data_IF_606190360804
#
_entry.id   IF_606190360804
#
_cell.length_a   1.000
_cell.length_b   1.000
_cell.length_c   1.000
_cell.angle_alpha   90.00
_cell.angle_beta   90.00
_cell.angle_gamma   90.00
#
_symmetry.space_group_name_H-M   'P 1'
#
loop_
_entity.id
_entity.type
_entity.pdbx_description
1 polymer ?
#
# COMPACT_ATOMS: atom_id res chain seq x y z
N UNK A 1 -40.09 25.90 14.61
CA UNK A 1 -39.89 24.83 14.93
C UNK A 1 -38.98 24.02 13.77
N UNK A 2 -37.68 24.05 13.89
CA UNK A 2 -36.62 23.02 12.77
C UNK A 2 -37.65 21.41 12.46
N UNK A 3 -38.03 20.89 11.63
CA UNK A 3 -38.03 19.67 11.08
C UNK A 3 -36.59 19.24 11.42
N UNK A 4 -36.95 17.81 12.32
CA UNK A 4 -35.71 16.92 12.07
C UNK A 4 -35.50 16.69 11.22
N UNK A 5 -33.93 16.59 11.11
CA UNK A 5 -33.24 16.37 10.00
C UNK A 5 -33.25 14.70 9.79
N UNK A 6 -33.61 14.01 8.56
CA UNK A 6 -34.03 12.92 8.75
C UNK A 6 -32.48 11.83 8.78
N UNK A 7 -32.41 11.14 9.54
CA UNK A 7 -31.59 10.24 9.82
C UNK A 7 -30.30 9.62 8.86
N UNK A 8 -30.74 9.39 7.63
CA UNK A 8 -30.46 9.07 6.50
C UNK A 8 -29.45 9.99 5.78
N UNK A 9 -29.58 10.93 6.16
CA UNK A 9 -28.68 12.32 5.76
C UNK A 9 -27.64 12.53 6.60
N UNK A 10 -27.67 11.98 7.92
CA UNK A 10 -26.90 12.24 9.24
C UNK A 10 -25.36 11.20 8.92
N UNK A 11 -25.35 9.94 8.36
CA UNK A 11 -24.77 8.63 7.98
C UNK A 11 -23.77 8.14 7.08
N UNK A 12 -24.58 9.02 6.21
CA UNK A 12 -23.54 8.26 4.98
C UNK A 12 -23.31 9.71 3.81
N UNK A 13 -22.96 9.99 2.87
CA UNK A 13 -22.85 10.35 2.20
C UNK A 13 -23.96 11.14 0.96
N UNK A 14 -24.62 11.84 0.92
CA UNK A 14 -26.06 11.91 -0.60
C UNK A 14 -25.58 12.91 -0.91
N UNK A 15 -26.76 12.95 -2.69
CA UNK A 15 -26.83 13.54 -3.41
C UNK A 15 -28.00 15.07 -3.46
N UNK A 16 -28.15 15.74 -4.33
CA UNK A 16 -28.76 17.05 -3.91
C UNK A 16 -30.27 16.21 -4.02
N UNK A 17 -30.27 15.71 -4.89
CA UNK A 17 -31.55 14.95 -4.66
C UNK A 17 -31.97 13.87 -3.73
N UNK A 18 -31.48 13.67 -3.11
CA UNK A 18 -31.68 12.42 -2.11
C UNK A 18 -32.19 13.74 -0.72
N UNK A 19 -31.09 15.02 -0.63
CA UNK A 19 -31.91 15.89 0.32
C UNK A 19 -33.13 16.60 0.23
N UNK A 20 -33.44 16.82 -1.17
CA UNK A 20 -34.66 17.09 -1.78
C UNK A 20 -35.51 16.38 -1.32
N UNK A 21 -35.93 15.08 -1.86
CA UNK A 21 -36.74 13.84 -1.36
C UNK A 21 -36.75 13.76 0.34
N UNK A 22 -35.86 14.72 1.10
CA UNK A 22 -35.65 14.29 2.21
C UNK A 22 -36.51 15.89 3.28
N UNK A 23 -37.06 16.44 2.08
CA UNK A 23 -38.01 18.05 2.62
C UNK A 23 -36.53 18.70 2.92
N UNK A 24 -35.29 18.65 2.00
CA UNK A 24 -34.05 19.61 2.87
C UNK A 24 -34.29 20.67 1.20
N UNK A 25 -34.10 21.48 1.12
CA UNK A 25 -34.42 22.60 -0.39
C UNK A 25 -33.05 23.07 0.05
N UNK A 26 -33.04 23.65 -1.39
CA UNK A 26 -31.50 23.57 -1.78
C UNK A 26 -30.88 25.56 -0.77
N UNK A 27 -31.73 25.84 -0.42
CA UNK A 27 -31.37 26.94 0.41
C UNK A 27 -31.07 26.52 1.88
N UNK A 28 -32.30 25.99 2.67
CA UNK A 28 -31.64 25.33 3.41
C UNK A 28 -30.67 24.27 3.77
N UNK A 29 -30.09 23.64 2.72
CA UNK A 29 -29.03 22.48 2.80
C UNK A 29 -28.03 23.79 2.36
N UNK A 30 -27.76 24.87 1.90
CA UNK A 30 -26.90 26.03 1.59
C UNK A 30 -26.70 26.55 3.21
N UNK A 31 -27.81 27.08 4.14
CA UNK A 31 -27.26 26.83 5.39
C UNK A 31 -26.78 25.97 6.33
N UNK A 32 -27.44 24.80 5.92
CA UNK A 32 -27.07 24.05 7.10
C UNK A 32 -25.05 23.51 6.93
N UNK A 33 -25.00 23.94 5.55
CA UNK A 33 -23.22 24.05 4.88
C UNK A 33 -22.63 25.29 5.71
N UNK A 34 -23.18 25.90 5.64
CA UNK A 34 -22.05 27.36 6.27
C UNK A 34 -23.00 27.37 8.03
N UNK A 35 -23.96 26.61 8.64
CA UNK A 35 -23.81 26.20 9.79
C UNK A 35 -22.78 24.94 10.11
N UNK A 36 -21.90 24.00 9.81
CA UNK A 36 -21.20 23.28 9.28
C UNK A 36 -22.02 22.15 10.21
N UNK A 37 -23.33 21.97 9.73
CA UNK A 37 -23.90 20.46 9.84
C UNK A 37 -23.52 19.67 8.40
N UNK A 38 -23.26 19.91 7.55
CA UNK A 38 -22.64 19.24 6.28
C UNK A 38 -21.49 20.16 5.94
N UNK A 39 -20.81 19.02 5.29
CA UNK A 39 -19.40 19.45 4.47
C UNK A 39 -19.79 18.98 2.98
N UNK A 40 -19.47 20.04 2.23
CA UNK A 40 -19.36 19.50 0.60
C UNK A 40 -18.07 18.35 0.06
N UNK A 41 -18.33 17.13 -0.16
CA UNK A 41 -17.66 15.99 -0.34
C UNK A 41 -16.90 16.44 -1.43
N UNK A 42 -18.14 16.11 -2.50
CA UNK A 42 -17.41 16.13 -4.09
C UNK A 42 -18.55 17.48 -4.66
N UNK A 43 -18.87 17.65 -5.57
CA UNK A 43 -19.91 18.58 -6.36
C UNK A 43 -21.10 17.79 -6.15
N UNK A 44 -22.02 18.38 -5.85
CA UNK A 44 -23.54 18.14 -5.53
C UNK A 44 -23.26 16.41 -4.59
N UNK A 45 -22.61 16.61 -3.81
CA UNK A 45 -22.60 14.88 -2.62
C UNK A 45 -22.00 16.13 -1.58
N UNK A 46 -22.64 15.45 -0.34
CA UNK A 46 -22.56 16.39 0.95
C UNK A 46 -22.61 14.96 1.83
N UNK A 47 -21.84 15.53 3.13
CA UNK A 47 -22.16 14.63 4.09
C UNK A 47 -21.87 15.35 5.38
N UNK A 48 -21.96 14.67 6.61
CA UNK A 48 -22.11 14.80 7.90
C UNK A 48 -20.82 15.59 8.43
N UNK A 49 -20.75 16.53 8.98
CA UNK A 49 -19.40 17.02 9.15
C UNK A 49 -19.02 15.97 10.76
N UNK A 50 -19.65 15.33 11.25
CA UNK A 50 -19.81 14.61 12.47
C UNK A 50 -18.75 13.48 11.87
N UNK A 51 -18.90 12.50 10.61
CA UNK A 51 -18.34 11.13 9.88
C UNK A 51 -16.94 11.78 9.60
N UNK A 52 -16.06 11.05 10.30
CA UNK A 52 -14.48 11.36 9.84
C UNK A 52 -14.14 11.25 8.58
N UNK A 53 -13.25 11.67 7.95
CA UNK A 53 -13.14 11.54 6.26
C UNK A 53 -11.94 10.09 6.24
N UNK A 54 -12.47 8.86 5.38
CA UNK A 54 -12.11 7.80 4.90
C UNK A 54 -12.06 7.78 3.43
N UNK A 55 -11.04 7.09 2.96
CA UNK A 55 -11.17 6.57 1.57
C UNK A 55 -12.20 6.02 1.34
N UNK A 56 -13.17 5.28 2.15
CA UNK A 56 -14.19 4.50 1.77
C UNK A 56 -15.52 5.00 1.63
N UNK A 57 -15.54 6.48 2.64
CA UNK A 57 -16.44 7.47 2.49
C UNK A 57 -16.32 8.38 1.55
N UNK A 58 -15.20 8.35 0.89
CA UNK A 58 -15.08 9.15 -0.31
C UNK A 58 -15.22 7.74 -1.67
N UNK A 59 -15.11 7.08 -1.85
CA UNK A 59 -15.60 6.19 -3.15
C UNK A 59 -17.13 6.13 -2.27
N UNK A 60 -17.43 6.03 -1.75
CA UNK A 60 -19.46 6.28 -1.17
C UNK A 60 -19.65 7.52 -1.88
N UNK A 61 -19.09 8.54 -1.94
CA UNK A 61 -19.61 9.66 -1.86
C UNK A 61 -19.66 9.77 -3.68
N UNK A 62 -18.82 8.89 -4.31
CA UNK A 62 -18.35 9.18 -5.63
C UNK A 62 -19.16 8.08 -6.24
N UNK A 63 -19.81 7.19 -5.68
CA UNK A 63 -20.70 6.47 -5.77
C UNK A 63 -22.18 6.85 -6.67
N UNK A 64 -22.14 8.06 -5.73
CA UNK A 64 -23.66 9.05 -5.72
C UNK A 64 -23.45 9.89 -7.36
N UNK A 65 -22.22 10.09 -8.08
CA UNK A 65 -22.01 10.73 -9.06
C UNK A 65 -21.25 10.52 -10.07
N UNK A 66 -20.74 9.12 -9.94
CA UNK A 66 -19.96 8.48 -11.03
C UNK A 66 -20.28 8.56 -12.71
N UNK A 67 -20.03 9.13 -13.78
CA UNK A 67 -20.18 8.38 -14.73
C UNK A 67 -19.69 6.86 -15.45
N UNK A 68 -20.74 6.03 -15.90
CA UNK A 68 -20.51 4.56 -16.38
C UNK A 68 -19.08 4.23 -17.11
N UNK A 69 -18.67 5.17 -17.44
CA UNK A 69 -17.52 5.34 -18.50
C UNK A 69 -16.11 5.96 -17.00
N UNK A 70 -16.10 6.23 -16.30
CA UNK A 70 -15.36 6.81 -15.58
C UNK A 70 -15.05 5.40 -14.33
N UNK A 71 -13.44 5.06 -14.69
CA UNK A 71 -12.84 3.58 -13.99
C UNK A 71 -12.12 4.10 -12.51
N UNK A 72 -12.34 3.73 -11.71
CA UNK A 72 -11.23 4.11 -9.97
C UNK A 72 -9.90 3.61 -10.59
N UNK A 73 -9.07 4.16 -10.14
CA UNK A 73 -7.50 3.73 -10.66
C UNK A 73 -6.72 3.91 -9.45
N UNK A 74 -5.05 3.65 -9.52
CA UNK A 74 -4.01 3.87 -9.06
C UNK A 74 -4.09 3.60 -7.41
N UNK A 75 -4.07 4.58 -6.47
CA UNK A 75 -3.81 4.17 -4.32
C UNK A 75 -5.57 3.35 -4.48
N UNK A 76 -6.40 4.40 -5.21
CA UNK A 76 -8.06 4.39 -4.49
C UNK A 76 -8.49 3.17 -5.13
N UNK A 77 -8.00 2.75 -6.26
CA UNK A 77 -8.42 1.23 -7.06
C UNK A 77 -7.85 0.21 -5.70
N UNK A 78 -6.21 0.24 -5.93
CA UNK A 78 -5.51 -0.74 -4.58
C UNK A 78 -6.13 -0.65 -3.25
N UNK A 79 -6.92 0.56 -2.88
CA UNK A 79 -7.54 0.37 -1.77
C UNK A 79 -8.83 -0.40 -1.70
N UNK A 80 -9.89 -0.55 -2.82
CA UNK A 80 -10.40 -1.13 -2.79
C UNK A 80 -10.45 -2.74 -3.35
N UNK A 81 -8.63 -3.01 -3.64
CA UNK A 81 -8.35 -4.44 -3.96
C UNK A 81 -8.22 -4.97 -2.78
N UNK A 82 -8.05 -3.91 -1.14
CA UNK A 82 -7.50 -4.77 0.08
C UNK A 82 -6.71 -4.33 0.09
N UNK A 83 -5.95 -3.62 -0.67
CA UNK A 83 -4.21 -3.35 -0.15
C UNK A 83 -4.07 -1.77 -0.31
N UNK A 84 -3.45 -1.22 0.72
CA UNK A 84 -2.76 0.06 1.16
C UNK A 84 -1.70 0.45 0.82
N UNK A 85 -2.02 1.46 -0.24
CA UNK A 85 -0.98 1.90 -1.38
C UNK A 85 -0.96 3.70 -0.62
N UNK A 86 -1.51 3.63 0.13
CA UNK A 86 -1.28 5.62 0.74
C UNK A 86 0.22 5.77 1.84
N UNK A 87 0.58 7.07 1.12
CA UNK A 87 1.94 6.87 2.02
C UNK A 87 2.03 7.20 3.38
N UNK A 88 2.60 7.47 4.57
CA UNK A 88 2.05 8.26 5.20
C UNK A 88 1.96 9.70 5.52
N UNK A 89 2.61 10.03 4.77
CA UNK A 89 1.43 12.00 4.16
C UNK A 89 0.54 12.27 3.34
N UNK A 90 0.09 10.72 2.78
CA UNK A 90 -1.33 10.69 2.67
C UNK A 90 -2.33 10.73 3.30
N UNK A 91 -1.94 10.31 5.12
CA UNK A 91 -2.62 9.96 5.29
C UNK A 91 -3.14 10.79 6.65
N UNK A 92 -2.10 11.69 6.63
CA UNK A 92 -2.06 13.48 7.34
C UNK A 92 -3.72 14.15 6.27
N UNK A 93 -3.20 14.26 5.28
CA UNK A 93 -4.67 14.86 4.44
C UNK A 93 -4.98 13.60 3.10
N UNK A 94 -5.77 13.13 3.39
CA UNK A 94 -6.11 11.88 2.19
C UNK A 94 -6.22 12.53 0.92
N UNK A 95 -5.24 11.55 -0.18
CA UNK A 95 -5.83 12.33 -1.57
C UNK A 95 -6.75 12.26 -2.10
N UNK A 96 -6.71 12.99 -3.05
CA UNK A 96 -8.09 12.83 -4.03
C UNK A 96 -8.60 11.34 -4.68
N UNK A 97 -9.74 11.31 -4.79
CA UNK A 97 -10.02 10.06 -5.54
C UNK A 97 -9.31 9.85 -6.90
N UNK A 98 -8.54 8.71 -7.15
CA UNK A 98 -7.96 8.96 -8.22
C UNK A 98 -8.68 8.14 -9.17
N UNK A 99 -9.31 8.40 -10.14
CA UNK A 99 -9.93 8.15 -11.51
C UNK A 99 -9.41 8.34 -12.87
N UNK A 100 -10.02 7.33 -13.86
CA UNK A 100 -9.21 7.63 -15.18
C UNK A 100 -10.65 7.35 -16.38
N UNK A 101 -10.19 7.20 -17.24
CA UNK A 101 -11.21 7.39 -18.39
C UNK A 101 -10.43 6.94 -19.31
N UNK A 102 -11.00 5.96 -20.52
CA UNK A 102 -10.35 5.51 -22.20
C UNK A 102 -9.82 7.20 -22.46
N UNK A 103 -9.15 7.05 -23.32
CA UNK A 103 -8.19 7.76 -24.22
C UNK A 103 -8.71 8.82 -24.77
N UNK A 104 -10.26 8.65 -25.26
CA UNK A 104 -11.04 9.09 -26.43
C UNK A 104 -11.95 9.74 -25.50
N UNK A 105 -12.15 9.55 -24.34
CA UNK A 105 -13.13 10.24 -23.30
C UNK A 105 -12.71 11.68 -22.51
N UNK A 106 -13.60 12.00 -22.23
CA UNK A 106 -13.53 12.98 -21.62
C UNK A 106 -13.31 13.00 -20.34
N UNK A 107 -12.20 13.56 -19.00
CA UNK A 107 -11.92 13.07 -18.05
C UNK A 107 -12.67 14.07 -17.20
N UNK A 108 -13.14 13.43 -16.15
CA UNK A 108 -13.92 13.64 -15.17
C UNK A 108 -13.28 14.86 -14.40
N UNK A 109 -13.81 16.20 -14.39
CA UNK A 109 -13.64 17.26 -13.46
C UNK A 109 -14.29 17.53 -13.06
N UNK A 110 -13.79 17.25 -11.38
CA UNK A 110 -14.59 16.98 -10.17
C UNK A 110 -13.88 17.32 -8.82
N UNK A 111 -13.87 18.57 -8.14
CA UNK A 111 -12.98 18.82 -6.92
C UNK A 111 -13.15 17.48 -6.14
N UNK A 112 -12.09 17.03 -5.64
CA UNK A 112 -12.16 15.65 -4.96
C UNK A 112 -11.62 14.67 -5.92
N UNK A 113 -11.56 14.81 -7.08
CA UNK A 113 -11.11 13.60 -7.73
C UNK A 113 -9.72 13.83 -8.91
N UNK A 114 -8.84 13.11 -8.90
CA UNK A 114 -7.73 13.03 -9.76
C UNK A 114 -8.32 12.81 -11.10
N UNK A 115 -8.76 12.89 -12.17
CA UNK A 115 -8.77 11.89 -13.11
C UNK A 115 -7.69 12.03 -14.36
N UNK A 116 -7.54 10.73 -14.92
CA UNK A 116 -6.42 11.02 -15.95
C UNK A 116 -7.30 10.41 -17.37
N UNK A 117 -6.35 10.59 -18.73
CA UNK A 117 -6.44 9.46 -19.17
C UNK A 117 -5.58 8.39 -19.69
N UNK A 118 -6.15 6.98 -19.72
CA UNK A 118 -5.37 5.98 -19.88
C UNK A 118 -5.84 5.09 -21.04
N UNK A 119 -4.71 4.76 -21.61
CA UNK A 119 -5.39 3.44 -22.78
C UNK A 119 -5.22 1.65 -21.80
N UNK A 120 -6.06 1.58 -21.84
CA UNK A 120 -6.91 0.35 -21.23
C UNK A 120 -7.61 -0.53 -22.40
N UNK A 121 -7.18 -1.53 -22.07
CA UNK A 121 -8.21 -3.13 -22.46
C UNK A 121 -9.36 -3.27 -21.54
N UNK A 122 -10.16 -3.63 -22.33
CA UNK A 122 -11.32 -4.51 -21.60
C UNK A 122 -10.98 -5.48 -20.64
N UNK A 123 -9.87 -6.57 -20.65
CA UNK A 123 -9.60 -6.68 -19.67
C UNK A 123 -8.71 -6.65 -18.52
N UNK A 124 -8.78 -4.72 -18.34
CA UNK A 124 -7.92 -3.90 -17.36
C UNK A 124 -9.26 -3.55 -16.61
N UNK A 125 -10.26 -3.86 -16.98
CA UNK A 125 -11.15 -2.70 -15.93
C UNK A 125 -12.41 -4.19 -15.28
N UNK A 126 -12.73 -3.90 -14.26
CA UNK A 126 -13.68 -4.37 -13.25
C UNK A 126 -14.52 -3.95 -12.91
N UNK A 127 -15.33 -4.65 -11.66
CA UNK A 127 -16.93 -4.03 -11.15
C UNK A 127 -16.18 -4.34 -9.61
N UNK A 128 -16.51 -3.55 -8.97
CA UNK A 128 -16.49 -3.22 -7.04
C UNK A 128 -17.86 -3.16 -7.10
N UNK A 129 -18.57 -3.61 -6.74
CA UNK A 129 -19.93 -2.86 -5.79
C UNK A 129 -20.49 -1.68 -6.79
N UNK A 130 -20.67 -2.28 -7.91
CA UNK A 130 -21.33 -1.11 -9.15
C UNK A 130 -20.30 -0.15 -9.57
N UNK A 131 -19.01 0.01 -9.00
CA UNK A 131 -18.21 1.13 -9.88
C UNK A 131 -17.25 0.01 -10.76
N UNK A 132 -16.55 0.68 -11.84
CA UNK A 132 -15.83 0.24 -12.49
C UNK A 132 -14.72 1.24 -11.63
N UNK A 133 -13.40 -0.10 -11.70
CA UNK A 133 -12.28 -0.12 -11.31
C UNK A 133 -11.26 -0.77 -12.05
N UNK A 134 -10.15 -0.51 -12.16
CA UNK A 134 -8.56 -0.88 -12.86
C UNK A 134 -8.55 -2.34 -11.57
N UNK A 135 -8.34 -3.33 -12.57
CA UNK A 135 -7.84 -4.97 -12.43
C UNK A 135 -6.95 -5.20 -11.24
N UNK A 136 -6.84 -5.95 -10.28
CA UNK A 136 -5.58 -6.08 -9.62
C UNK A 136 -4.26 -5.77 -10.54
N UNK A 137 -3.72 -6.73 -11.29
CA UNK A 137 -2.47 -6.35 -11.89
C UNK A 137 -2.23 -5.29 -12.99
N UNK A 138 -3.65 -4.68 -13.47
CA UNK A 138 -3.38 -3.36 -13.52
C UNK A 138 -3.44 -2.31 -12.93
N UNK A 139 -4.01 -2.16 -11.79
CA UNK A 139 -3.56 -1.52 -10.41
C UNK A 139 -2.33 -1.45 -10.07
N UNK A 140 -1.53 -2.66 -9.87
CA UNK A 140 -0.12 -3.05 -9.37
C UNK A 140 1.18 -2.43 -10.16
N UNK A 141 0.51 -2.79 -11.80
CA UNK A 141 1.83 -1.82 -13.03
C UNK A 141 1.69 -1.10 -12.64
N UNK A 142 0.46 -0.19 -12.59
CA UNK A 142 0.40 1.61 -12.71
C UNK A 142 0.83 2.31 -11.12
N UNK A 143 1.14 1.63 -10.33
CA UNK A 143 1.34 2.19 -9.42
C UNK A 143 2.92 1.64 -8.97
N UNK A 144 3.80 0.66 -9.30
CA UNK A 144 4.63 0.28 -9.61
C UNK A 144 5.57 1.03 -10.48
N UNK A 145 5.06 1.18 -11.70
CA UNK A 145 5.96 2.83 -12.42
C UNK A 145 5.08 4.25 -11.90
N UNK A 146 4.64 4.58 -10.92
CA UNK A 146 4.28 5.90 -10.50
C UNK A 146 4.63 6.43 -9.25
N UNK A 147 4.82 5.14 -8.26
CA UNK A 147 5.21 5.35 -6.56
C UNK A 147 6.71 5.25 -7.26
N UNK A 148 7.13 5.95 -5.40
CA UNK A 148 8.36 5.73 -5.26
C UNK A 148 9.11 4.47 -4.97
N UNK A 149 10.33 3.95 -5.63
CA UNK A 149 10.46 2.38 -5.39
C UNK A 149 10.28 2.00 -4.21
N UNK A 150 10.31 2.57 -3.54
CA UNK A 150 10.22 1.95 -1.91
C UNK A 150 8.51 1.47 -2.05
N UNK A 151 7.67 2.05 -2.18
CA UNK A 151 6.10 2.13 -2.40
C UNK A 151 5.42 1.04 -3.71
N UNK A 152 6.66 1.32 -4.41
CA UNK A 152 6.23 0.45 -5.69
C UNK A 152 6.83 -1.00 -5.49
N UNK A 153 7.81 -1.53 -4.75
CA UNK A 153 7.88 -2.40 -4.23
C UNK A 153 7.03 -2.97 -3.63
N UNK A 154 6.70 -2.81 -2.34
CA UNK A 154 5.59 -2.90 -1.04
C UNK A 154 4.42 -3.06 -2.25
N UNK A 155 3.76 -2.73 -2.89
CA UNK A 155 2.51 -2.67 -3.41
C UNK A 155 2.72 -4.01 -4.72
N UNK A 156 3.26 -4.34 -5.45
CA UNK A 156 3.73 -5.57 -6.54
C UNK A 156 3.80 -6.62 -5.23
N UNK A 157 4.59 -6.70 -4.10
CA UNK A 157 4.62 -7.95 -3.10
C UNK A 157 3.64 -7.68 -2.59
N UNK A 158 2.46 -7.07 -2.40
CA UNK A 158 1.17 -6.94 -1.52
C UNK A 158 0.18 -7.55 -2.34
N UNK A 159 0.42 -7.77 -3.55
CA UNK A 159 -0.37 -7.81 -4.71
C UNK A 159 0.09 -9.01 -4.97
N UNK A 160 0.77 -9.62 -5.18
CA UNK A 160 1.74 -11.47 -4.92
C UNK A 160 0.56 -11.79 -3.99
N UNK A 161 1.49 -11.41 -2.72
CA UNK A 161 0.75 -12.17 -1.26
C UNK A 161 -0.71 -12.29 -1.18
N UNK A 162 -1.30 -11.48 -1.46
CA UNK A 162 -2.64 -12.00 -1.71
C UNK A 162 -3.11 -12.55 -2.88
N UNK A 163 -2.27 -13.03 -3.54
CA UNK A 163 -2.74 -14.56 -4.74
C UNK A 163 -3.28 -13.69 -5.85
N UNK A 164 -3.91 -12.09 -6.11
CA UNK A 164 -4.63 -11.50 -7.17
C UNK A 164 -3.92 -11.82 -8.60
N UNK A 165 -2.90 -12.55 -8.36
CA UNK A 165 -1.57 -12.62 -10.01
C UNK A 165 -0.32 -13.30 -9.31
N UNK A 166 0.17 -14.18 -10.49
CA UNK A 166 1.29 -14.64 -9.93
C UNK A 166 3.22 -13.85 -10.94
N UNK A 167 3.83 -14.41 -10.80
CA UNK A 167 4.80 -13.03 -10.67
C UNK A 167 5.02 -13.77 -12.67
N UNK A 168 4.56 -14.97 -13.12
CA UNK A 168 4.59 -14.70 -14.74
C UNK A 168 3.71 -13.95 -14.93
N UNK A 169 2.58 -13.11 -14.77
CA UNK A 169 1.43 -12.54 -15.15
C UNK A 169 2.11 -10.71 -15.25
N UNK A 170 2.81 -11.22 -14.18
CA UNK A 170 3.79 -9.66 -13.96
C UNK A 170 4.52 -9.55 -14.57
N UNK A 171 5.41 -10.65 -15.34
CA UNK A 171 6.37 -10.31 -15.99
C UNK A 171 6.12 -10.28 -17.48
N UNK A 172 4.71 -10.78 -18.02
CA UNK A 172 3.62 -10.92 -19.28
C UNK A 172 3.61 -9.90 -19.63
N UNK A 173 3.12 -8.81 -18.19
CA UNK A 173 2.57 -7.72 -18.27
C UNK A 173 3.52 -6.28 -18.97
N UNK A 174 4.71 -6.86 -18.80
CA UNK A 174 5.39 -5.70 -18.70
C UNK A 174 5.70 -5.37 -20.33
N UNK A 175 5.21 -6.05 -21.40
CA UNK A 175 5.31 -5.93 -23.34
C UNK A 175 4.01 -5.09 -23.18
N UNK A 176 3.40 -4.61 -22.60
CA UNK A 176 2.20 -3.34 -23.01
C UNK A 176 2.69 -2.97 -23.23
N UNK A 177 3.66 -1.98 -22.48
CA UNK A 177 4.14 -0.69 -21.96
C UNK A 177 5.25 -0.14 -22.54
N UNK A 178 5.54 -0.21 -23.64
CA UNK A 178 7.23 -0.07 -24.12
C UNK A 178 6.84 1.49 -24.03
N UNK A 179 8.05 2.31 -23.52
CA UNK A 179 8.07 4.04 -24.01
C UNK A 179 7.12 5.07 -22.56
N UNK A 180 6.73 3.87 -22.52
CA UNK A 180 5.33 4.49 -20.65
C UNK A 180 6.75 5.10 -19.72
N UNK A 181 6.43 6.02 -19.31
CA UNK A 181 6.94 6.77 -18.43
C UNK A 181 6.92 5.72 -16.42
N UNK A 182 8.16 5.36 -16.13
CA UNK A 182 7.72 4.67 -15.47
C UNK A 182 8.58 3.07 -15.36
N UNK A 183 8.33 2.61 -16.78
CA UNK A 183 8.40 1.30 -17.21
C UNK A 183 10.00 1.04 -16.78
N UNK A 184 10.98 1.78 -16.63
CA UNK A 184 12.23 0.77 -16.27
C UNK A 184 12.44 0.92 -15.09
N UNK A 185 11.86 0.93 -14.43
CA UNK A 185 11.71 1.09 -12.63
C UNK A 185 10.74 0.16 -12.53
N UNK A 186 9.34 -0.24 -13.13
CA UNK A 186 8.73 -0.81 -13.33
C UNK A 186 9.53 -2.78 -13.56
N UNK A 187 10.29 -2.53 -14.52
CA UNK A 187 11.31 -3.66 -15.05
C UNK A 187 12.32 -4.30 -14.20
N UNK A 188 12.68 -3.38 -13.25
CA UNK A 188 13.95 -3.78 -12.05
C UNK A 188 12.33 -3.93 -10.67
N UNK A 189 11.62 -3.78 -10.32
CA UNK A 189 10.98 -3.82 -9.19
C UNK A 189 10.31 -5.10 -9.49
N UNK A 190 9.95 -5.95 -10.41
CA UNK A 190 9.74 -6.61 -10.93
C UNK A 190 9.85 -8.16 -10.79
N UNK A 191 11.56 -7.54 -11.31
CA UNK A 191 12.66 -8.66 -10.98
C UNK A 191 13.00 -8.52 -9.70
N UNK A 192 12.36 -7.68 -8.49
CA UNK A 192 12.55 -8.33 -6.98
C UNK A 192 11.07 -8.56 -6.45
N UNK A 193 10.34 -8.80 -7.11
CA UNK A 193 9.03 -8.68 -6.52
C UNK A 193 8.73 -10.27 -5.84
N UNK A 194 8.06 -10.36 -5.00
CA UNK A 194 8.06 -11.71 -4.10
C UNK A 194 7.06 -11.46 -3.16
N UNK A 195 5.96 -11.78 -3.51
CA UNK A 195 4.63 -12.07 -2.40
C UNK A 195 5.23 -12.91 -1.02
N UNK A 196 6.20 -13.01 -0.54
CA UNK A 196 6.74 -13.30 0.55
C UNK A 196 6.57 -12.65 1.66
N UNK A 197 7.18 -11.08 1.08
CA UNK A 197 7.22 -9.95 2.11
C UNK A 197 5.57 -9.90 2.39
N UNK A 198 5.69 -9.86 3.91
CA UNK A 198 4.10 -9.51 4.72
C UNK A 198 3.84 -8.03 4.97
N UNK A 199 4.84 -7.44 4.58
CA UNK A 199 4.53 -5.92 5.33
C UNK A 199 5.85 -4.83 4.47
N UNK A 200 5.01 -3.67 4.36
CA UNK A 200 6.03 -2.88 3.37
C UNK A 200 7.09 -2.45 3.57
N UNK A 201 7.50 -2.52 4.99
CA UNK A 201 8.70 -2.22 5.79
C UNK A 201 9.11 -3.52 5.30
N UNK A 202 9.08 -4.51 5.23
CA UNK A 202 9.90 -5.82 5.08
C UNK A 202 10.26 -5.84 3.22
N UNK A 203 9.85 -5.06 2.25
CA UNK A 203 9.73 -4.93 1.25
C UNK A 203 10.87 -3.73 0.83
N UNK A 204 10.58 -2.87 1.85
CA UNK A 204 11.70 -1.63 2.02
C UNK A 204 13.28 -1.92 2.18
N UNK A 205 12.89 -2.33 3.63
CA UNK A 205 14.26 -3.23 3.89
C UNK A 205 14.96 -3.79 2.58
N UNK A 206 14.36 -5.53 2.04
CA UNK A 206 14.68 -5.91 1.36
C UNK A 206 15.51 -5.05 -0.10
N UNK A 207 14.78 -4.08 -0.32
CA UNK A 207 14.85 -3.31 -1.46
C UNK A 207 16.08 -2.69 -1.21
N UNK A 208 16.49 -2.29 0.05
CA UNK A 208 17.52 -1.33 0.39
C UNK A 208 18.84 -2.50 0.31
N UNK A 209 18.51 -3.47 1.08
CA UNK A 209 19.82 -4.60 0.60
C UNK A 209 19.93 -5.21 -0.61
N UNK A 210 19.41 -5.28 -1.68
CA UNK A 210 19.50 -5.78 -2.64
C UNK A 210 20.12 -4.44 -3.76
N UNK A 211 19.52 -2.91 -3.75
CA UNK A 211 19.96 -2.17 -4.28
C UNK A 211 21.91 -1.85 -3.79
N UNK A 212 21.86 -1.98 -2.44
CA UNK A 212 23.10 -1.91 -1.87
C UNK A 212 23.84 -3.23 -2.46
N UNK A 213 23.67 -4.16 -3.02
CA UNK A 213 24.48 -5.16 -4.01
C UNK A 213 24.36 -5.94 -2.31
N UNK A 214 23.68 -6.40 -1.77
CA UNK A 214 23.68 -8.25 -0.86
C UNK A 214 23.05 -8.70 -1.64
N UNK A 215 23.35 -10.03 -1.26
CA UNK A 215 22.61 -11.70 -1.90
C UNK A 215 20.75 -10.76 -1.68
N UNK A 216 19.92 -11.67 -2.58
CA UNK A 216 18.61 -11.85 -2.08
C UNK A 216 18.28 -12.82 -0.83
N UNK A 217 17.89 -12.08 0.76
CA UNK A 217 17.71 -12.90 1.53
C UNK A 217 16.86 -14.06 1.27
N UNK A 218 16.54 -15.03 2.04
CA UNK A 218 15.43 -16.19 2.52
C UNK A 218 14.50 -15.15 3.25
N UNK A 219 13.33 -15.17 2.65
CA UNK A 219 12.22 -14.62 3.21
C UNK A 219 11.52 -15.49 3.89
N UNK A 220 11.00 -14.94 5.20
CA UNK A 220 9.96 -15.67 6.02
C UNK A 220 10.31 -16.64 6.23
N UNK A 221 11.51 -16.87 6.94
CA UNK A 221 12.40 -18.41 6.69
C UNK A 221 12.05 -18.86 8.56
N UNK A 222 11.82 -20.10 8.26
CA UNK A 222 11.09 -20.83 9.34
C UNK A 222 12.38 -21.38 10.29
N UNK A 223 12.58 -21.11 11.46
CA UNK A 223 13.94 -21.91 12.38
C UNK A 223 13.06 -22.84 13.19
N UNK A 224 13.55 -24.09 12.57
CA UNK A 224 13.02 -25.22 13.36
C UNK A 224 13.62 -25.63 14.58
N UNK A 225 13.15 -25.74 15.93
CA UNK A 225 14.07 -26.60 17.03
C UNK A 225 13.51 -28.26 17.52
N UNK A 226 14.00 -28.96 17.72
CA UNK A 226 14.14 -30.68 17.88
C UNK A 226 12.37 -30.82 17.08
N UNK A 227 12.74 -30.59 15.50
CA UNK A 227 12.05 -31.03 14.57
C UNK A 227 10.51 -30.45 14.69
N UNK A 228 10.70 -29.54 15.42
CA UNK A 228 9.10 -28.31 15.61
C UNK A 228 9.41 -26.89 14.64
N UNK A 229 8.04 -26.27 14.22
CA UNK A 229 8.69 -24.68 13.44
C UNK A 229 8.76 -23.93 15.01
N UNK A 230 9.76 -22.92 15.73
CA UNK A 230 9.59 -22.48 16.40
C UNK A 230 9.66 -21.05 15.66
N UNK A 231 10.48 -20.29 15.08
CA UNK A 231 10.14 -18.90 14.62
C UNK A 231 10.18 -18.51 13.72
N UNK A 232 9.58 -17.98 12.88
CA UNK A 232 9.45 -17.30 11.61
C UNK A 232 10.11 -16.00 11.24
N UNK A 233 11.40 -15.71 10.78
CA UNK A 233 11.97 -14.52 10.39
C UNK A 233 11.97 -13.95 9.14
N UNK A 234 11.29 -12.75 9.11
CA UNK A 234 11.05 -11.67 7.85
C UNK A 234 11.94 -11.87 6.93
N UNK A 235 13.63 -12.18 7.23
CA UNK A 235 14.42 -11.93 6.13
C UNK A 235 16.02 -12.45 7.21
N UNK A 236 16.16 -13.46 5.84
CA UNK A 236 17.51 -14.39 6.91
C UNK A 236 18.54 -14.79 5.94
N UNK A 237 19.80 -14.77 6.46
CA UNK A 237 20.53 -15.72 5.66
C UNK A 237 21.17 -16.74 6.49
N UNK A 238 20.06 -17.82 6.28
CA UNK A 238 20.11 -18.84 6.97
C UNK A 238 21.71 -19.72 7.37
N UNK A 239 22.32 -19.80 5.98
CA UNK A 239 23.83 -20.40 5.89
C UNK A 239 24.64 -19.48 6.90
N UNK A 240 24.70 -18.11 6.98
CA UNK A 240 25.20 -17.61 8.06
C UNK A 240 24.89 -16.85 9.52
N UNK A 241 23.56 -17.68 9.94
CA UNK A 241 22.63 -17.39 11.06
C UNK A 241 22.67 -16.00 11.25
N UNK A 242 22.29 -15.04 10.51
CA UNK A 242 22.15 -13.28 9.88
C UNK A 242 20.25 -13.62 9.56
N UNK A 243 19.70 -12.93 10.84
CA UNK A 243 18.60 -12.40 10.76
C UNK A 243 18.50 -10.89 10.62
N UNK A 244 17.28 -10.33 9.79
CA UNK A 244 17.24 -8.78 9.51
C UNK A 244 15.74 -9.25 10.07
N UNK A 245 15.41 -8.04 10.94
CA UNK A 245 13.88 -7.79 11.28
C UNK A 245 13.79 -6.82 10.92
N UNK A 246 12.16 -6.51 10.42
CA UNK A 246 11.83 -4.64 10.23
C UNK A 246 10.93 -4.82 11.73
N UNK A 247 11.48 -3.63 12.25
CA UNK A 247 10.65 -3.17 13.66
C UNK A 247 9.93 -1.77 13.31
N UNK A 248 8.47 -2.00 12.28
CA UNK A 248 7.35 -0.90 12.77
C UNK A 248 7.05 -0.37 13.96
N UNK A 249 7.55 0.37 14.38
CA UNK A 249 6.78 0.82 15.70
C UNK A 249 5.31 1.19 15.60
N UNK A 250 4.49 1.13 15.05
CA UNK A 250 3.27 1.98 14.24
C UNK A 250 2.49 1.16 14.61
N UNK A 251 2.36 0.07 14.73
CA UNK A 251 1.37 -0.77 15.47
C UNK A 251 1.38 -0.52 17.24
N UNK A 252 -0.14 -0.68 17.86
CA UNK A 252 -0.24 -0.21 19.24
C UNK A 252 0.29 -1.49 19.99
N UNK A 253 1.80 -1.75 20.09
CA UNK A 253 2.58 -2.71 20.83
C UNK A 253 2.69 -2.59 22.40
N UNK A 254 1.26 -3.43 22.41
CA UNK A 254 1.28 -3.89 24.04
C UNK A 254 2.80 -4.09 24.64
N UNK A 255 2.53 -4.16 25.72
CA UNK A 255 4.54 -4.25 26.45
C UNK A 255 4.71 -6.25 26.23
N UNK A 256 3.24 -6.76 26.04
CA UNK A 256 3.08 -8.40 26.17
C UNK A 256 4.18 -8.72 24.96
N UNK A 257 3.69 -7.96 23.63
CA UNK A 257 4.34 -8.37 22.57
C UNK A 257 6.13 -7.67 22.10
N UNK A 258 5.93 -6.45 22.97
CA UNK A 258 7.64 -6.20 23.03
C UNK A 258 8.62 -7.06 24.07
N UNK A 259 8.08 -7.78 25.30
CA UNK A 259 8.69 -8.90 26.01
C UNK A 259 9.14 -9.95 25.09
N UNK A 260 7.61 -10.55 24.07
CA UNK A 260 7.65 -11.78 23.53
C UNK A 260 8.98 -11.67 22.25
N UNK A 261 8.89 -10.57 21.40
CA UNK A 261 10.10 -10.15 20.57
C UNK A 261 11.26 -10.05 20.97
N UNK A 262 11.80 -9.58 21.95
CA UNK A 262 12.81 -9.82 22.82
C UNK A 262 13.50 -11.01 23.21
N UNK A 263 12.20 -11.84 23.98
CA UNK A 263 12.61 -13.61 24.34
C UNK A 263 12.86 -14.12 22.92
N UNK A 264 12.15 -13.93 21.86
CA UNK A 264 12.61 -14.64 20.81
C UNK A 264 14.03 -13.75 20.04
N UNK A 265 14.32 -12.88 20.07
CA UNK A 265 15.72 -12.44 19.26
C UNK A 265 16.44 -12.77 20.33
N UNK A 266 16.39 -12.66 21.81
CA UNK A 266 17.62 -13.54 23.00
C UNK A 266 17.76 -15.41 22.42
N UNK A 267 16.60 -15.16 22.07
CA UNK A 267 16.82 -16.87 21.70
C UNK A 267 17.56 -17.23 21.10
N UNK A 268 17.22 -16.36 19.83
CA UNK A 268 17.67 -16.83 18.78
C UNK A 268 19.39 -16.53 18.77
N UNK A 269 19.75 -15.16 19.02
CA UNK A 269 21.24 -15.07 20.26
C UNK A 269 21.87 -16.44 20.47
N UNK A 270 21.42 -16.78 21.77
CA UNK A 270 21.47 -17.76 22.47
C UNK A 270 21.88 -19.04 21.37
N UNK A 271 21.35 -19.21 20.23
CA UNK A 271 21.70 -20.55 19.30
C UNK A 271 22.46 -20.06 17.90
N UNK A 272 23.48 -18.46 18.15
CA UNK A 272 24.15 -18.61 17.13
C UNK A 272 23.64 -17.49 15.79
N UNK A 273 22.73 -17.25 16.18
CA UNK A 273 21.72 -16.49 15.20
C UNK A 273 22.43 -14.80 15.47
N UNK A 274 22.73 -13.74 14.37
CA UNK A 274 22.89 -12.65 14.63
C UNK A 274 21.79 -11.78 14.18
N UNK A 275 21.21 -11.11 14.92
CA UNK A 275 19.82 -10.30 14.90
C UNK A 275 20.16 -8.87 14.88
N UNK A 276 20.15 -8.63 13.47
CA UNK A 276 20.12 -7.10 13.14
C UNK A 276 18.50 -6.75 12.83
N UNK A 277 18.06 -5.82 13.75
CA UNK A 277 17.04 -4.67 13.83
C UNK A 277 17.20 -3.50 12.97
N UNK A 278 15.98 -3.24 12.15
CA UNK A 278 16.23 -1.85 11.52
C UNK A 278 14.44 -1.51 11.65
N UNK A 279 15.11 -0.06 12.04
CA UNK A 279 13.64 0.71 12.39
C UNK A 279 13.13 1.74 11.67
N UNK A 280 11.93 2.26 11.38
CA UNK A 280 11.51 3.33 10.64
C UNK A 280 12.40 4.50 10.45
N UNK A 281 13.06 4.69 11.85
CA UNK A 281 14.35 5.92 11.64
C UNK A 281 15.15 5.65 11.02
N UNK A 282 15.89 4.29 10.60
CA UNK A 282 17.06 3.67 9.58
C UNK A 282 16.86 3.85 8.69
N UNK A 283 15.87 3.97 8.23
CA UNK A 283 15.16 3.93 6.46
C UNK A 283 15.55 5.04 6.10
N UNK A 284 15.98 5.96 6.70
CA UNK A 284 17.18 7.59 5.65
C UNK A 284 18.43 6.94 4.74
N UNK A 285 18.85 7.26 4.23
CA UNK A 285 19.95 7.25 3.18
C UNK A 285 21.22 6.49 4.31
N UNK A 286 21.89 7.30 5.24
CA UNK A 286 22.82 7.60 6.21
C UNK A 286 22.46 5.73 6.99
N UNK A 287 21.57 5.88 7.79
CA UNK A 287 21.21 4.74 8.23
C UNK A 287 20.42 3.37 7.45
N UNK A 288 20.19 3.34 6.58
CA UNK A 288 20.27 2.24 5.63
C UNK A 288 21.99 2.09 5.59
N UNK A 289 22.91 3.04 4.95
CA UNK A 289 24.10 2.45 4.77
C UNK A 289 24.64 1.96 5.78
N UNK A 290 24.36 2.33 7.36
CA UNK A 290 24.74 1.95 8.29
C UNK A 290 24.08 0.35 8.88
N UNK A 291 23.12 0.13 8.85
CA UNK A 291 22.47 -1.09 8.41
C UNK A 291 22.86 -2.20 7.80
N UNK A 292 23.30 -1.45 6.12
CA UNK A 292 23.72 -2.48 5.43
C UNK A 292 25.59 -2.94 6.03
N UNK A 293 25.73 -1.88 6.49
CA UNK A 293 27.02 -2.34 6.55
C UNK A 293 27.31 -3.57 8.03
N UNK A 294 26.56 -3.06 8.62
CA UNK A 294 26.07 -4.00 10.06
C UNK A 294 25.94 -5.42 9.62
N UNK A 295 25.12 -5.87 8.63
CA UNK A 295 24.61 -6.58 8.12
C UNK A 295 25.82 -7.37 6.87
N UNK A 296 26.86 -6.54 6.98
CA UNK A 296 27.75 -7.31 5.39
C UNK A 296 28.91 -8.08 6.36
N UNK A 297 29.12 -7.03 7.80
CA UNK A 297 29.77 -7.28 8.87
C UNK A 297 29.59 -8.85 9.42
N UNK A 298 28.10 -8.78 9.68
CA UNK A 298 27.76 -9.88 10.26
C UNK A 298 27.96 -11.53 9.36
N UNK A 299 27.63 -11.10 8.41
CA UNK A 299 27.83 -12.43 6.76
C UNK A 299 29.63 -12.56 7.06
N UNK A 300 30.20 -11.64 6.78
CA UNK A 300 31.97 -11.72 6.86
C UNK A 300 32.48 -12.41 8.32
N UNK A 301 31.79 -12.18 9.12
CA UNK A 301 32.05 -12.74 10.43
C UNK A 301 31.77 -14.47 10.54
N UNK A 302 30.45 -14.87 9.66
CA UNK A 302 30.49 -16.32 9.91
C UNK A 302 30.82 -16.73 8.20
N UNK A 303 31.37 -16.20 7.28
CA UNK A 303 31.92 -16.90 5.81
C UNK A 303 33.21 -17.85 6.58
N UNK A 304 33.93 -18.71 5.91
CA UNK A 304 34.56 -19.81 6.43
C UNK A 304 35.91 -19.02 5.76
N UNK A 305 36.72 -18.44 6.58
CA UNK A 305 38.30 -18.13 6.38
C UNK A 305 38.66 -18.82 4.81
N UNK A 306 38.84 -18.15 4.10
CA UNK A 306 39.43 -19.26 3.03
C UNK A 306 41.17 -19.07 3.98
N UNK A 307 41.29 -20.23 3.62
CA UNK A 307 42.32 -20.17 4.18
C UNK A 307 43.43 -20.10 3.43
N UNK A 308 44.05 -19.29 3.32
CA UNK A 308 45.64 -18.47 2.45
C UNK A 308 46.31 -20.33 1.89
N UNK A 309 45.94 -20.47 1.12
CA UNK A 309 46.72 -22.14 0.85
C UNK A 309 48.39 -21.51 0.31
N UNK A 310 49.49 -21.57 1.25
CA UNK A 310 50.53 -21.03 0.95
C UNK A 310 51.54 -21.71 -0.32
#
# INVERSE_FOLDING_TARGET
MTTPLNPSLLSRPFSCARARESGVSRHALAALVRDHVFRRMLQGVYVSTAIEDSVDLRVSALRLVIGPHVIVCGRTAAWLHGIDAFEYADLEVLPPIETCVPADCTRLRRRGCASSRRELHAGDVMAIGGIQVTTPLRTAIDLGMQLSRRSGLAVLDSFLHHGFFNQVALQNELRRFPGHRGIVQLRQLVAMADGRSESPGESWVRLEMLDEGLACPDLQFIVKWRGEELFRLDLAYAKHKVCIEYDGVEFHDSLLQQVHDERRREWLRRHGWIVVVVRKEDLTRDGILRKVAEIRTALRSRSPRQSLAS
#
